data_IF_535774355988
#
_entry.id   IF_535774355988
#
_cell.length_a   1.000
_cell.length_b   1.000
_cell.length_c   1.000
_cell.angle_alpha   90.00
_cell.angle_beta   90.00
_cell.angle_gamma   90.00
#
_symmetry.space_group_name_H-M   'P 1'
#
loop_
_entity.id
_entity.type
_entity.pdbx_description
1 polymer ?
#
# COMPACT_ATOMS: atom_id res chain seq x y z
N UNK A 1 -1.27 7.83 -20.83
CA UNK A 1 -2.54 6.60 -20.77
C UNK A 1 -1.28 5.16 -20.95
N UNK A 2 -1.03 4.85 -19.68
CA UNK A 2 0.01 3.73 -19.44
C UNK A 2 -1.15 2.55 -19.25
N UNK A 3 -0.67 1.92 -20.34
CA UNK A 3 -1.77 0.43 -20.40
C UNK A 3 -1.61 -0.22 -19.05
N UNK A 4 -2.07 -0.43 -18.32
CA UNK A 4 -2.72 -1.43 -17.32
C UNK A 4 -1.89 -2.78 -17.50
N UNK A 5 -1.03 -2.86 -17.68
CA UNK A 5 -0.15 -4.47 -17.55
C UNK A 5 -0.47 -5.62 -17.36
N UNK A 6 -0.91 -6.65 -18.50
CA UNK A 6 -1.11 -7.89 -17.93
C UNK A 6 -0.69 -8.43 -17.20
N UNK A 7 -1.47 -9.86 -16.37
CA UNK A 7 -0.63 -10.51 -15.29
C UNK A 7 0.46 -11.66 -16.82
N UNK A 8 0.32 -11.46 -17.58
CA UNK A 8 1.21 -12.20 -18.72
C UNK A 8 2.43 -11.41 -18.92
N UNK A 9 2.12 -9.73 -19.59
CA UNK A 9 3.36 -8.85 -19.69
C UNK A 9 4.03 -9.20 -18.75
N UNK A 10 3.71 -9.27 -16.88
CA UNK A 10 4.17 -9.07 -16.03
C UNK A 10 5.26 -10.64 -15.43
N UNK A 11 4.26 -11.61 -16.27
CA UNK A 11 5.34 -12.93 -15.86
C UNK A 11 6.07 -12.97 -16.93
N UNK A 12 6.35 -12.72 -18.17
CA UNK A 12 7.30 -12.18 -19.42
C UNK A 12 8.35 -11.54 -18.79
N UNK A 13 8.00 -10.33 -18.04
CA UNK A 13 9.30 -8.99 -17.81
C UNK A 13 9.82 -10.11 -16.65
N UNK A 14 9.00 -10.35 -15.70
CA UNK A 14 9.88 -11.29 -14.68
C UNK A 14 10.95 -12.44 -14.88
N UNK A 15 10.70 -13.33 -15.90
CA UNK A 15 10.67 -14.88 -16.52
C UNK A 15 11.98 -14.04 -17.54
N UNK A 16 11.92 -13.19 -17.90
CA UNK A 16 13.32 -12.49 -18.77
C UNK A 16 14.01 -11.69 -17.54
N UNK A 17 14.07 -11.01 -16.77
CA UNK A 17 14.71 -10.95 -15.92
C UNK A 17 15.48 -11.17 -14.81
N UNK A 18 15.00 -12.75 -14.74
CA UNK A 18 15.77 -13.55 -13.88
C UNK A 18 16.60 -14.33 -14.91
N UNK A 19 16.01 -14.68 -15.80
CA UNK A 19 16.89 -15.64 -16.90
C UNK A 19 17.94 -14.76 -17.38
N UNK A 20 17.65 -13.41 -17.41
CA UNK A 20 19.32 -12.85 -17.65
C UNK A 20 20.09 -12.61 -16.55
N UNK A 21 19.97 -12.23 -15.27
CA UNK A 21 20.68 -11.95 -13.89
C UNK A 21 21.11 -13.18 -13.35
N UNK A 22 20.32 -14.51 -13.70
CA UNK A 22 20.17 -15.67 -12.60
C UNK A 22 20.82 -16.88 -13.29
N UNK A 23 21.88 -17.69 -13.55
CA UNK A 23 22.05 -18.84 -14.41
C UNK A 23 21.42 -19.79 -13.80
N UNK A 24 21.13 -20.12 -12.32
CA UNK A 24 20.47 -21.06 -11.35
C UNK A 24 19.32 -20.89 -11.57
N UNK A 25 18.39 -20.03 -12.22
CA UNK A 25 17.20 -20.09 -11.82
C UNK A 25 16.54 -21.01 -13.04
N UNK A 26 16.02 -22.24 -11.89
CA UNK A 26 14.59 -22.82 -12.53
C UNK A 26 13.26 -22.66 -12.62
N UNK A 27 13.12 -22.95 -13.75
CA UNK A 27 11.74 -22.42 -14.72
C UNK A 27 10.48 -23.06 -14.42
N UNK A 28 9.74 -23.25 -13.62
CA UNK A 28 8.65 -24.14 -13.49
C UNK A 28 7.18 -24.24 -14.68
N UNK A 29 7.09 -23.33 -15.10
CA UNK A 29 5.93 -22.57 -15.69
C UNK A 29 4.95 -22.28 -15.22
N UNK A 30 3.51 -23.54 -15.06
CA UNK A 30 2.29 -23.28 -15.21
C UNK A 30 2.59 -23.15 -13.29
N UNK A 31 3.40 -23.90 -12.67
CA UNK A 31 3.71 -23.86 -11.18
C UNK A 31 4.41 -22.40 -10.65
N UNK A 32 4.80 -21.71 -11.17
CA UNK A 32 5.34 -20.19 -10.76
C UNK A 32 4.30 -18.90 -10.90
N UNK A 33 3.18 -19.38 -11.83
CA UNK A 33 2.28 -18.57 -11.96
C UNK A 33 1.44 -17.99 -10.75
N UNK A 34 1.36 -19.10 -9.53
CA UNK A 34 1.04 -18.79 -8.17
C UNK A 34 1.32 -17.42 -7.39
N UNK A 35 2.55 -17.41 -7.83
CA UNK A 35 3.82 -16.45 -7.18
C UNK A 35 4.19 -15.36 -7.65
N UNK A 36 3.76 -14.99 -9.45
CA UNK A 36 3.62 -13.89 -10.08
C UNK A 36 2.30 -13.25 -9.76
N UNK A 37 1.45 -14.03 -9.37
CA UNK A 37 -0.11 -12.92 -9.15
C UNK A 37 0.24 -12.85 -7.68
N UNK A 38 0.92 -12.76 -7.27
CA UNK A 38 1.06 -12.29 -5.38
C UNK A 38 1.52 -11.38 -5.77
N UNK A 39 2.71 -11.40 -6.57
CA UNK A 39 3.45 -10.30 -6.35
C UNK A 39 3.24 -9.30 -7.31
N UNK A 40 2.04 -9.53 -8.38
CA UNK A 40 1.84 -8.34 -9.74
C UNK A 40 0.08 -8.22 -8.46
N UNK A 41 -0.44 -8.57 -8.20
CA UNK A 41 -0.93 -8.14 -6.98
C UNK A 41 -0.77 -7.09 -5.75
N UNK A 42 0.37 -7.53 -5.39
CA UNK A 42 1.31 -6.57 -4.25
C UNK A 42 1.72 -5.58 -5.13
N UNK A 43 2.21 -5.16 -6.12
CA UNK A 43 2.55 -4.39 -7.06
C UNK A 43 4.07 -4.14 -7.01
N UNK A 44 4.50 -5.50 -6.71
CA UNK A 44 6.41 -5.74 -7.00
C UNK A 44 7.10 -5.61 -8.18
N UNK A 45 7.52 -4.24 -8.67
CA UNK A 45 8.05 -4.50 -9.56
C UNK A 45 9.52 -5.41 -10.06
N UNK A 46 9.34 -5.96 -11.31
CA UNK A 46 10.62 -6.78 -11.83
C UNK A 46 11.59 -6.70 -11.73
N UNK A 47 12.20 -5.70 -12.12
CA UNK A 47 13.75 -5.16 -11.10
C UNK A 47 13.83 -5.76 -9.91
N UNK A 48 12.52 -5.03 -8.72
CA UNK A 48 12.77 -5.22 -7.55
C UNK A 48 12.68 -6.72 -6.98
N UNK A 49 12.42 -7.52 -8.20
CA UNK A 49 12.55 -9.10 -7.95
C UNK A 49 13.92 -9.48 -8.03
N UNK A 50 14.47 -8.70 -8.95
CA UNK A 50 16.13 -9.18 -8.91
C UNK A 50 16.92 -8.67 -7.98
N UNK A 51 16.87 -7.42 -7.48
CA UNK A 51 17.25 -6.94 -6.41
C UNK A 51 16.77 -7.39 -5.29
N UNK A 52 15.80 -7.96 -4.71
CA UNK A 52 15.88 -8.64 -3.75
C UNK A 52 16.23 -9.72 -3.64
N UNK A 53 16.64 -10.39 -4.25
CA UNK A 53 17.23 -12.12 -5.11
C UNK A 53 18.89 -11.48 -4.85
N UNK A 54 19.14 -10.85 -5.41
CA UNK A 54 20.84 -10.89 -5.44
C UNK A 54 20.74 -10.45 -3.94
N UNK A 55 20.43 -9.69 -3.16
CA UNK A 55 20.49 -8.87 -2.10
C UNK A 55 20.33 -10.20 -0.96
N UNK A 56 19.07 -11.19 -1.32
CA UNK A 56 18.96 -12.61 -0.59
C UNK A 56 20.08 -13.63 -0.66
N UNK A 57 21.32 -13.95 -1.88
CA UNK A 57 21.90 -14.42 -2.23
C UNK A 57 23.37 -13.78 -1.39
N UNK A 58 23.44 -12.67 -1.50
CA UNK A 58 24.46 -12.01 -1.08
C UNK A 58 24.62 -12.03 0.84
N UNK A 59 23.55 -12.21 1.36
CA UNK A 59 23.15 -12.36 2.39
C UNK A 59 23.13 -13.88 2.97
N UNK A 60 23.47 -15.36 2.16
CA UNK A 60 23.51 -16.50 2.41
C UNK A 60 22.08 -17.07 2.70
N UNK A 61 21.03 -16.44 2.38
CA UNK A 61 19.11 -16.78 2.35
C UNK A 61 18.76 -17.03 1.30
N UNK A 62 19.25 -17.14 0.06
CA UNK A 62 18.80 -17.73 -1.07
C UNK A 62 19.67 -18.44 -2.02
N UNK A 63 19.95 -19.66 -2.10
CA UNK A 63 20.87 -20.27 -3.07
C UNK A 63 20.99 -20.35 -4.22
N UNK A 64 22.07 -20.22 -4.91
CA UNK A 64 22.53 -20.18 -6.28
C UNK A 64 21.55 -20.67 -7.17
N UNK A 65 21.20 -21.77 -7.08
CA UNK A 65 20.10 -22.29 -7.75
C UNK A 65 18.44 -22.85 -7.06
N UNK A 66 17.82 -21.78 -7.22
CA UNK A 66 16.40 -21.68 -7.26
C UNK A 66 15.08 -21.57 -8.62
N UNK A 67 14.23 -21.77 -7.35
CA UNK A 67 12.78 -21.80 -8.21
C UNK A 67 12.11 -20.81 -7.66
N UNK A 68 10.66 -20.06 -8.40
CA UNK A 68 9.71 -19.01 -8.05
C UNK A 68 9.17 -19.93 -6.70
N UNK A 69 8.60 -20.92 -6.68
CA UNK A 69 7.83 -21.29 -5.39
C UNK A 69 8.98 -21.65 -4.42
N UNK A 70 9.77 -21.60 -4.48
CA UNK A 70 10.91 -21.11 -3.03
C UNK A 70 11.37 -20.36 -2.60
N UNK A 71 11.37 -19.18 -3.77
CA UNK A 71 11.85 -17.76 -3.50
C UNK A 71 10.40 -16.83 -3.22
N UNK A 72 9.34 -17.56 -3.68
CA UNK A 72 8.14 -16.38 -3.87
C UNK A 72 7.93 -15.49 -2.74
N UNK A 73 7.39 -16.07 -0.92
CA UNK A 73 7.46 -15.98 0.27
C UNK A 73 8.77 -14.90 0.96
N UNK A 74 9.99 -15.21 0.36
CA UNK A 74 11.18 -14.36 0.44
C UNK A 74 10.96 -13.24 -0.02
N UNK A 75 11.14 -13.14 -1.34
CA UNK A 75 10.56 -11.43 -1.98
C UNK A 75 9.26 -11.26 -1.36
N UNK A 76 7.89 -11.40 -1.60
CA UNK A 76 7.07 -11.12 -0.82
C UNK A 76 7.10 -10.34 0.91
N UNK A 77 7.97 -10.79 1.65
CA UNK A 77 8.34 -11.05 3.18
C UNK A 77 9.26 -9.49 3.16
N UNK A 78 10.77 -9.48 2.11
CA UNK A 78 11.40 -8.58 1.90
C UNK A 78 10.42 -7.05 1.24
N UNK A 79 9.62 -7.19 0.68
CA UNK A 79 9.03 -5.79 -0.59
C UNK A 79 7.93 -5.50 0.96
N UNK A 80 7.19 -6.19 1.47
CA UNK A 80 6.59 -5.84 2.86
C UNK A 80 7.65 -5.41 3.76
N UNK A 81 8.49 -5.38 4.11
CA UNK A 81 9.17 -5.10 5.31
C UNK A 81 9.63 -3.83 4.88
N UNK A 82 10.39 -3.55 3.77
CA UNK A 82 10.92 -2.57 3.26
C UNK A 82 9.50 -1.44 3.08
N UNK A 83 8.52 -1.64 2.56
CA UNK A 83 7.30 -0.81 2.55
C UNK A 83 7.07 -0.29 3.81
N UNK A 84 7.07 -1.05 4.79
CA UNK A 84 7.04 -0.58 6.50
C UNK A 84 7.77 0.51 6.67
N UNK A 85 9.36 -0.12 6.87
CA UNK A 85 10.19 0.81 6.90
C UNK A 85 10.20 1.91 6.11
N UNK A 86 10.11 2.36 5.25
CA UNK A 86 9.67 3.51 4.43
C UNK A 86 8.49 4.44 5.15
N UNK A 87 7.44 3.31 5.15
CA UNK A 87 6.24 4.26 5.76
C UNK A 87 6.67 4.94 7.11
N UNK A 88 7.34 3.99 7.92
CA UNK A 88 7.60 4.27 9.56
C UNK A 88 8.46 5.69 9.42
N UNK A 89 9.49 5.58 8.34
CA UNK A 89 10.38 7.05 8.37
C UNK A 89 9.76 8.35 7.91
N UNK A 90 8.74 8.33 6.81
CA UNK A 90 7.72 8.99 6.11
C UNK A 90 6.83 8.98 7.61
N UNK A 91 6.22 8.60 8.63
CA UNK A 91 5.49 8.97 9.52
C UNK A 91 5.84 9.84 10.26
N UNK A 92 7.59 9.80 10.76
CA UNK A 92 8.33 10.26 11.70
C UNK A 92 8.16 11.75 11.00
N UNK A 93 8.64 11.99 10.27
CA UNK A 93 8.90 13.47 9.17
C UNK A 93 7.93 13.85 8.60
N UNK A 94 6.70 13.03 8.36
CA UNK A 94 5.56 14.12 7.82
C UNK A 94 5.47 15.52 8.61
N UNK A 95 5.21 15.42 9.50
CA UNK A 95 4.82 16.72 10.08
C UNK A 95 5.86 17.84 10.41
N UNK A 96 6.67 17.70 9.87
CA UNK A 96 7.89 18.48 10.26
C UNK A 96 8.02 19.20 8.22
N UNK A 97 7.67 18.18 7.28
CA UNK A 97 8.14 19.01 6.55
C UNK A 97 7.40 20.19 5.75
N UNK A 98 7.83 20.86 5.56
CA UNK A 98 7.23 22.73 4.35
C UNK A 98 7.77 22.32 3.43
N UNK A 99 7.98 21.33 2.50
CA UNK A 99 7.41 21.43 1.24
C UNK A 99 6.80 20.54 0.74
N UNK A 100 5.50 20.85 0.13
CA UNK A 100 4.31 19.83 -0.48
C UNK A 100 4.55 18.68 -1.23
N UNK A 101 5.90 18.85 -2.24
CA UNK A 101 6.67 17.43 -2.90
C UNK A 101 6.63 16.73 -2.09
N UNK A 102 7.65 17.03 -0.98
CA UNK A 102 8.44 15.61 -0.34
C UNK A 102 7.21 15.13 0.92
N UNK A 103 6.08 16.12 1.22
CA UNK A 103 4.79 15.26 2.23
C UNK A 103 3.98 14.42 1.24
N UNK A 104 3.41 14.77 -0.06
CA UNK A 104 3.58 13.91 -0.93
C UNK A 104 4.27 12.77 -1.05
N UNK A 105 5.25 12.23 -1.54
CA UNK A 105 6.04 11.33 -1.66
C UNK A 105 5.88 10.30 -0.08
N UNK A 106 5.99 11.26 1.05
CA UNK A 106 6.04 10.97 2.20
C UNK A 106 4.55 10.12 2.53
N UNK A 107 3.27 10.56 1.82
CA UNK A 107 1.90 10.25 1.71
C UNK A 107 2.09 8.70 0.95
N UNK A 108 2.37 8.82 -0.11
CA UNK A 108 2.46 7.49 -0.93
C UNK A 108 2.87 6.65 -0.62
N UNK A 109 4.12 6.97 0.33
CA UNK A 109 4.88 5.48 1.19
C UNK A 109 3.92 4.76 2.10
N UNK A 110 3.68 5.96 2.78
CA UNK A 110 2.30 5.58 3.90
C UNK A 110 1.24 4.68 3.00
N UNK A 111 0.63 5.60 2.05
CA UNK A 111 -0.82 4.37 1.25
C UNK A 111 -0.22 3.16 0.98
N UNK A 112 0.97 3.31 0.17
CA UNK A 112 1.39 1.90 -0.50
C UNK A 112 1.52 1.29 0.39
N UNK A 113 2.28 1.12 1.65
CA UNK A 113 2.47 0.25 2.64
C UNK A 113 1.06 -0.54 3.68
N UNK A 114 0.06 0.77 3.08
CA UNK A 114 -1.33 0.23 4.02
C UNK A 114 -1.74 -0.78 2.89
N UNK A 115 -1.88 -0.33 1.68
CA UNK A 115 -2.68 -1.24 0.54
C UNK A 115 -1.92 -2.20 0.50
N UNK A 116 -0.35 -2.32 0.67
CA UNK A 116 0.61 -4.04 0.50
C UNK A 116 -0.06 -4.30 2.04
N UNK A 117 -0.46 -4.15 2.97
CA UNK A 117 -0.68 -4.60 4.32
C UNK A 117 -1.98 -5.49 3.95
N UNK A 118 -3.16 -4.81 3.12
CA UNK A 118 -4.40 -5.08 3.15
C UNK A 118 -4.39 -6.04 1.65
N UNK A 119 -2.98 -6.27 1.01
CA UNK A 119 -3.08 -6.83 -0.13
C UNK A 119 -4.31 -6.92 -1.48
N UNK A 120 -4.11 -4.96 -1.48
CA UNK A 120 -5.09 -4.48 -2.35
C UNK A 120 -4.19 -4.17 -3.87
N UNK A 121 -4.60 -5.17 -4.77
CA UNK A 121 -3.96 -4.86 -6.11
C UNK A 121 -4.16 -3.38 -6.74
N UNK A 122 -4.91 -2.60 -6.67
CA UNK A 122 -5.42 -1.24 -7.54
C UNK A 122 -4.16 -0.29 -6.94
N UNK A 123 -3.36 0.03 -6.95
CA UNK A 123 -1.78 0.97 -6.50
C UNK A 123 -2.76 2.55 -7.37
N UNK A 124 -3.36 2.74 -8.18
CA UNK A 124 -3.93 3.86 -8.36
C UNK A 124 -3.71 4.91 -7.85
N UNK A 125 -4.38 4.80 -6.63
CA UNK A 125 -4.09 5.82 -5.60
C UNK A 125 -3.21 6.41 -4.85
N UNK A 126 -1.90 5.43 -4.79
CA UNK A 126 -0.77 6.03 -4.44
C UNK A 126 0.01 6.75 -5.90
N UNK A 127 -0.30 6.51 -7.03
CA UNK A 127 0.13 7.25 -8.45
C UNK A 127 -0.59 8.44 -8.38
N UNK A 128 -1.86 8.89 -8.64
CA UNK A 128 -2.43 9.78 -8.16
C UNK A 128 -1.84 10.51 -7.03
N UNK A 129 -2.10 10.15 -6.30
CA UNK A 129 -1.36 10.99 -4.95
C UNK A 129 0.35 11.44 -5.63
N UNK A 130 1.15 10.84 -6.09
CA UNK A 130 2.86 10.93 -6.97
C UNK A 130 2.17 12.48 -7.81
N UNK A 131 1.01 12.42 -9.03
CA UNK A 131 0.92 12.98 -9.77
C UNK A 131 0.41 14.82 -9.41
N UNK A 132 0.13 14.39 -8.22
CA UNK A 132 -0.10 15.68 -7.56
C UNK A 132 1.25 16.93 -7.24
N UNK A 133 2.10 16.28 -7.40
CA UNK A 133 3.47 16.54 -6.91
C UNK A 133 3.49 17.82 -8.70
N UNK A 134 3.04 17.50 -9.73
CA UNK A 134 3.27 18.27 -10.62
C UNK A 134 1.84 19.76 -10.98
N UNK A 135 1.03 19.15 -9.88
CA UNK A 135 0.11 20.87 -10.17
C UNK A 135 1.36 22.12 -9.42
N UNK A 136 0.70 22.50 -9.78
CA UNK A 136 0.93 24.05 -9.35
C UNK A 136 0.45 25.20 -8.32
N UNK A 137 -0.86 24.48 -9.09
CA UNK A 137 -1.77 24.82 -7.61
C UNK A 137 -2.33 24.47 -6.17
N UNK A 138 -1.40 24.85 -5.35
CA UNK A 138 -1.85 24.18 -4.22
C UNK A 138 -3.18 24.02 -3.34
N UNK A 139 -3.85 24.83 -3.82
CA UNK A 139 -5.40 25.06 -3.38
C UNK A 139 -5.96 23.33 -4.10
N UNK A 140 -6.12 23.32 -5.12
CA UNK A 140 -6.07 22.31 -6.19
C UNK A 140 -5.59 20.77 -5.37
N UNK A 141 -4.18 21.21 -4.54
CA UNK A 141 -3.35 19.75 -4.33
C UNK A 141 -4.46 19.50 -2.94
N UNK A 142 -4.31 20.74 -2.33
CA UNK A 142 -4.80 19.98 -0.86
C UNK A 142 -6.82 19.61 -1.08
N UNK A 143 -7.24 20.45 -2.11
CA UNK A 143 -8.52 19.26 -2.24
C UNK A 143 -8.53 18.05 -2.84
N UNK A 144 -7.78 17.79 -3.81
CA UNK A 144 -7.82 16.49 -4.45
C UNK A 144 -7.03 15.63 -3.17
N UNK A 145 -6.36 15.79 -2.36
CA UNK A 145 -5.45 15.30 -1.16
C UNK A 145 -6.65 14.71 -0.03
N UNK A 146 -7.46 15.77 -0.01
CA UNK A 146 -8.89 15.67 0.99
C UNK A 146 -9.80 14.23 0.32
N UNK A 147 -9.85 14.67 -1.10
CA UNK A 147 -10.41 13.59 -1.64
C UNK A 147 -9.97 12.49 -2.17
N UNK A 148 -9.08 12.20 -1.84
CA UNK A 148 -7.88 10.96 -2.08
C UNK A 148 -7.96 9.84 -0.91
N UNK A 149 -8.16 10.75 0.46
CA UNK A 149 -7.70 10.44 1.65
C UNK A 149 -9.04 9.86 2.02
N UNK A 150 -10.42 10.33 1.49
CA UNK A 150 -11.69 9.64 1.49
C UNK A 150 -11.98 9.06 0.82
N UNK A 151 -11.19 8.55 -0.08
CA UNK A 151 -11.42 7.30 -1.16
C UNK A 151 -10.29 6.25 -0.79
N UNK A 152 -9.37 6.19 -0.40
CA UNK A 152 -8.21 5.22 0.46
C UNK A 152 -8.86 5.46 1.65
N UNK A 153 -9.78 5.72 2.77
CA UNK A 153 -9.72 5.11 3.41
C UNK A 153 -11.21 4.54 3.46
N UNK A 154 -12.04 4.34 2.07
CA UNK A 154 -13.40 3.32 2.24
C UNK A 154 -12.38 2.22 1.85
N UNK A 155 -11.13 2.43 1.09
CA UNK A 155 -10.36 1.23 0.59
C UNK A 155 -10.22 0.54 1.79
N UNK A 156 -9.53 1.20 3.07
CA UNK A 156 -9.27 0.60 4.19
C UNK A 156 -10.18 -0.46 5.02
N UNK A 157 -11.47 0.67 5.01
CA UNK A 157 -12.53 0.25 5.42
C UNK A 157 -13.34 -1.36 4.97
N UNK A 158 -13.58 -1.30 3.78
CA UNK A 158 -13.63 -2.62 2.71
C UNK A 158 -12.79 -3.63 3.22
N UNK A 159 -11.43 -3.24 3.26
CA UNK A 159 -10.34 -4.56 2.98
C UNK A 159 -9.50 -4.76 4.75
N UNK A 160 -10.22 -4.04 5.58
CA UNK A 160 -9.06 -4.51 6.71
C UNK A 160 -10.06 -5.36 8.01
N UNK A 161 -9.42 -5.78 8.33
CA UNK A 161 -9.66 -7.17 9.46
C UNK A 161 -10.14 -6.28 10.89
N UNK A 162 -9.67 -4.72 10.94
CA UNK A 162 -10.40 -3.95 11.87
C UNK A 162 -11.21 -3.29 11.99
N UNK A 163 -11.79 -3.26 10.87
CA UNK A 163 -13.23 -2.73 10.61
C UNK A 163 -14.14 -2.69 11.56
N UNK A 164 -14.26 -4.18 11.42
CA UNK A 164 -15.17 -4.44 12.11
C UNK A 164 -15.20 -4.50 13.78
N UNK A 165 -14.31 -4.41 14.64
CA UNK A 165 -13.67 -4.33 16.00
C UNK A 165 -13.65 -2.74 16.26
N UNK A 166 -13.43 -1.66 15.05
CA UNK A 166 -13.45 -0.13 15.43
C UNK A 166 -15.09 0.16 14.80
N UNK A 167 -15.77 -0.32 14.38
CA UNK A 167 -17.57 -0.11 14.76
C UNK A 167 -17.83 -0.55 15.70
N UNK A 168 -17.73 -1.60 16.31
CA UNK A 168 -18.35 -1.85 17.79
C UNK A 168 -17.72 -1.03 18.88
N UNK A 169 -16.56 -1.34 18.47
CA UNK A 169 -15.81 0.38 19.95
C UNK A 169 -16.45 2.28 19.81
N UNK A 170 -16.83 1.98 18.49
CA UNK A 170 -17.86 2.83 18.51
C UNK A 170 -19.15 2.95 18.43
N UNK A 171 -19.34 2.03 18.44
CA UNK A 171 -21.27 2.03 18.67
C UNK A 171 -21.42 1.80 20.48
N UNK A 172 -20.45 1.33 20.76
CA UNK A 172 -20.25 1.40 22.46
C UNK A 172 -20.64 3.26 22.89
N UNK A 173 -19.40 3.86 22.32
CA UNK A 173 -19.37 5.37 22.54
C UNK A 173 -20.19 5.87 22.73
N UNK A 174 -20.89 5.27 21.36
CA UNK A 174 -22.01 6.48 21.06
C UNK A 174 -23.79 5.72 21.71
N UNK A 175 -23.57 4.79 22.40
CA UNK A 175 -25.06 4.36 22.39
C UNK A 175 -25.48 5.31 24.04
N UNK A 176 -25.04 6.23 24.39
CA UNK A 176 -25.36 6.73 25.27
C UNK A 176 -25.82 7.98 24.78
N UNK A 177 -25.45 8.14 24.00
CA UNK A 177 -26.11 9.42 22.74
C UNK A 177 -27.08 9.14 21.89
N UNK A 178 -27.33 7.87 22.11
CA UNK A 178 -28.71 7.58 21.28
C UNK A 178 -29.84 7.97 21.53
N UNK A 179 -30.59 8.21 22.27
CA UNK A 179 -31.57 9.00 23.25
C UNK A 179 -31.65 10.21 22.76
N UNK A 180 -30.67 11.17 22.84
CA UNK A 180 -30.25 12.35 22.86
C UNK A 180 -30.37 13.32 21.60
N UNK A 181 -29.59 12.31 21.02
CA UNK A 181 -29.00 12.89 19.75
C UNK A 181 -29.63 12.63 18.62
N UNK A 182 -30.36 13.78 17.16
CA UNK A 182 -30.35 13.51 15.87
C UNK A 182 -30.00 12.37 15.51
N UNK A 183 -30.77 11.52 14.48
CA UNK A 183 -30.09 9.74 13.91
C UNK A 183 -28.93 10.67 13.07
N UNK A 184 -29.52 11.74 12.25
CA UNK A 184 -28.38 11.94 11.45
C UNK A 184 -26.92 12.38 11.74
N UNK A 185 -27.16 12.82 13.38
CA UNK A 185 -26.03 13.38 14.14
C UNK A 185 -25.05 12.00 14.42
N UNK A 186 -25.64 11.28 15.06
CA UNK A 186 -24.75 9.88 15.20
C UNK A 186 -24.66 8.95 14.00
N UNK A 187 -25.07 8.93 12.66
CA UNK A 187 -24.71 7.81 11.62
C UNK A 187 -23.52 9.26 11.34
N UNK A 188 -23.32 10.53 10.94
CA UNK A 188 -22.17 11.26 10.69
C UNK A 188 -21.25 11.22 11.50
N UNK A 189 -21.27 11.08 12.93
CA UNK A 189 -20.43 10.85 13.90
C UNK A 189 -19.53 9.47 14.36
N UNK A 190 -21.01 8.38 13.54
CA UNK A 190 -20.15 7.01 13.89
C UNK A 190 -19.44 6.65 12.41
N UNK A 191 -19.52 7.39 11.29
CA UNK A 191 -18.74 7.01 10.43
C UNK A 191 -17.15 7.84 10.37
N UNK A 192 -17.15 9.20 11.04
CA UNK A 192 -16.24 9.72 11.58
C UNK A 192 -15.57 9.24 12.63
N UNK A 193 -15.71 8.68 13.49
CA UNK A 193 -15.16 8.29 14.49
C UNK A 193 -14.36 6.61 13.72
N UNK A 194 -15.31 5.61 12.91
CA UNK A 194 -14.50 4.73 12.23
C UNK A 194 -13.47 5.09 11.70
N UNK A 195 -13.80 6.22 10.98
CA UNK A 195 -12.40 6.29 9.98
C UNK A 195 -11.64 6.93 11.02
N UNK A 196 -11.34 7.41 11.94
CA UNK A 196 -10.51 7.90 13.52
C UNK A 196 -10.08 6.45 13.77
N UNK A 197 -10.74 5.65 14.04
CA UNK A 197 -10.35 4.36 14.78
C UNK A 197 -9.11 3.67 13.18
N UNK A 198 -9.47 3.40 12.34
CA UNK A 198 -8.90 3.08 11.41
C UNK A 198 -7.68 3.78 11.05
N UNK A 199 -7.75 4.78 10.95
CA UNK A 199 -6.52 6.00 11.03
C UNK A 199 -5.41 5.78 11.82
N UNK A 200 -5.42 5.18 13.14
CA UNK A 200 -4.83 5.30 14.51
C UNK A 200 -4.72 3.69 13.99
N UNK A 201 -5.22 2.92 13.79
CA UNK A 201 -5.02 1.74 13.55
C UNK A 201 -3.82 1.08 12.65
N UNK A 202 -3.89 2.06 11.31
CA UNK A 202 -2.86 1.93 10.42
C UNK A 202 -2.11 2.81 10.15
N UNK A 203 -2.10 3.91 11.26
CA UNK A 203 -0.76 5.22 11.58
C UNK A 203 -0.86 5.58 10.38
N UNK A 204 -2.04 6.14 9.64
CA UNK A 204 -2.45 7.05 8.55
C UNK A 204 -2.90 8.39 9.37
N UNK A 205 -2.03 9.37 8.75
CA UNK A 205 -2.23 10.99 9.04
C UNK A 205 -2.88 11.35 7.94
N UNK A 206 -3.42 13.15 8.38
CA UNK A 206 -4.40 13.38 7.73
C UNK A 206 -3.68 14.08 6.40
N UNK A 207 -3.79 13.91 4.92
CA UNK A 207 -3.38 14.19 3.77
C UNK A 207 -3.35 15.49 3.69
N UNK A 208 -4.79 16.40 3.94
CA UNK A 208 -5.24 18.05 4.12
C UNK A 208 -4.14 18.14 5.10
N UNK A 209 -3.32 19.56 4.80
CA UNK A 209 -3.04 20.66 6.28
C UNK A 209 -3.94 21.53 6.32
N UNK A 210 -4.50 21.60 5.55
CA UNK A 210 -5.74 23.23 5.37
C UNK A 210 -7.29 22.59 5.51
#
# INVERSE_FOLDING_TARGET
>A
MDSVKSLEEYAEEVFRALTEHFEGFDLKGSDDMPVLREWFVLGIDPNYVVYAISDGMSQGKINDRFSLTNIGKFVVNWFKRECRREAEEARRSIREETLPYNRIEKLAKIVKSVLVELKVSDQSLVDRILNLRNCSDLMEVERALSSLEDEFLKVVERNSSKTKECKRKVERLLERYSLYWDEKILKITEKTLVKKCLKRAYGIPEFSVI
#
